data_IF_677246642778
#
_entry.id   IF_677246642778
#
_cell.length_a   1.000
_cell.length_b   1.000
_cell.length_c   1.000
_cell.angle_alpha   90.00
_cell.angle_beta   90.00
_cell.angle_gamma   90.00
#
_symmetry.space_group_name_H-M   'P 1'
#
loop_
_entity.id
_entity.type
_entity.pdbx_description
1 polymer ?
#
# COMPACT_ATOMS: atom_id res chain seq x y z
N UNK A 1 -18.26 12.58 26.21
CA UNK A 1 -19.34 12.59 25.66
C UNK A 1 -20.41 13.92 26.89
N UNK A 2 -20.30 15.19 25.97
CA UNK A 2 -21.85 15.81 26.42
C UNK A 2 -23.27 15.20 26.08
N UNK A 3 -24.03 15.59 26.91
CA UNK A 3 -25.65 15.86 27.05
C UNK A 3 -25.96 16.16 25.75
N UNK A 4 -25.50 16.96 24.94
CA UNK A 4 -25.71 17.01 23.29
C UNK A 4 -25.14 15.94 22.36
N UNK A 5 -24.72 14.90 22.94
CA UNK A 5 -24.21 13.88 21.67
C UNK A 5 -22.52 14.37 21.40
N UNK A 6 -22.03 15.25 21.67
CA UNK A 6 -20.66 15.87 21.67
C UNK A 6 -19.97 15.09 21.55
N UNK A 7 -18.61 14.54 21.20
CA UNK A 7 -17.70 13.96 21.86
C UNK A 7 -16.58 15.00 21.87
N UNK A 8 -16.41 15.40 23.26
CA UNK A 8 -14.89 15.89 23.44
C UNK A 8 -13.98 15.35 23.80
N UNK A 9 -13.06 15.62 23.20
CA UNK A 9 -11.91 14.84 23.41
C UNK A 9 -10.45 15.93 23.98
N UNK A 10 -9.67 14.76 24.38
CA UNK A 10 -8.28 15.83 25.56
C UNK A 10 -7.16 15.18 24.66
N UNK A 11 -6.06 15.94 25.02
CA UNK A 11 -5.12 16.07 24.10
C UNK A 11 -4.52 14.61 23.99
N UNK A 12 -4.32 13.56 25.13
CA UNK A 12 -4.11 12.20 24.54
C UNK A 12 -4.87 11.85 23.60
N UNK A 13 -6.22 12.30 23.44
CA UNK A 13 -6.89 11.50 21.84
C UNK A 13 -6.16 12.24 20.55
N UNK A 14 -5.44 13.91 20.63
CA UNK A 14 -4.90 14.15 19.74
C UNK A 14 -3.44 13.86 19.55
N UNK A 15 -2.90 13.68 20.29
CA UNK A 15 -1.54 12.59 20.26
C UNK A 15 -2.00 11.19 19.84
N UNK A 16 -2.52 10.39 20.02
CA UNK A 16 -3.05 9.30 19.62
C UNK A 16 -3.59 9.48 17.89
N UNK A 17 -4.32 10.17 17.36
CA UNK A 17 -4.67 10.56 16.10
C UNK A 17 -3.44 10.98 15.40
N UNK A 18 -2.23 11.80 15.70
CA UNK A 18 -0.81 12.19 15.08
C UNK A 18 -0.37 11.13 14.85
N UNK A 19 -0.84 9.97 16.24
CA UNK A 19 0.04 8.69 16.01
C UNK A 19 -0.43 7.10 14.60
N UNK A 20 -1.75 7.44 14.66
CA UNK A 20 -2.46 6.80 13.58
C UNK A 20 -1.92 7.85 12.43
N UNK A 21 -2.24 8.65 12.46
CA UNK A 21 -1.67 9.13 11.02
C UNK A 21 -0.41 9.34 10.41
N UNK A 22 0.53 8.93 11.26
CA UNK A 22 1.74 8.61 10.94
C UNK A 22 2.14 7.50 10.68
N UNK A 23 1.32 6.30 11.37
CA UNK A 23 1.48 5.07 10.85
C UNK A 23 0.44 4.90 9.29
N UNK A 24 0.03 5.06 8.88
CA UNK A 24 -1.07 5.60 7.97
C UNK A 24 -0.56 5.92 7.12
N UNK A 25 0.30 7.09 7.08
CA UNK A 25 1.38 7.74 6.19
C UNK A 25 2.26 6.91 5.88
N UNK A 26 3.05 5.43 6.48
CA UNK A 26 3.59 4.28 6.06
C UNK A 26 2.88 3.01 5.37
N UNK A 27 1.94 3.23 5.15
CA UNK A 27 0.55 2.52 4.79
C UNK A 27 0.59 1.11 5.78
N UNK A 28 0.55 1.41 6.84
CA UNK A 28 0.60 0.33 7.96
C UNK A 28 -0.99 0.09 7.82
N UNK A 29 -1.73 -1.14 7.76
CA UNK A 29 -2.43 -1.48 7.97
C UNK A 29 -3.04 -1.05 9.38
N UNK A 30 -4.64 -0.82 9.28
CA UNK A 30 -5.52 -0.73 11.20
C UNK A 30 -5.08 -1.49 12.01
N UNK A 31 -5.26 -3.12 11.18
CA UNK A 31 -5.13 -3.67 12.46
C UNK A 31 -3.67 -3.91 12.99
N UNK A 32 -2.49 -3.49 11.97
CA UNK A 32 -1.10 -2.82 12.52
C UNK A 32 -0.81 -2.22 13.83
N UNK A 33 -1.52 -0.97 13.39
CA UNK A 33 -1.97 -0.30 14.22
C UNK A 33 -2.42 -0.36 15.45
N UNK A 34 -3.05 -1.07 15.80
CA UNK A 34 -4.08 -1.45 16.79
C UNK A 34 -3.13 -2.41 17.57
N UNK A 35 -1.90 -3.24 16.98
CA UNK A 35 -1.20 -3.94 17.34
C UNK A 35 0.06 -2.76 18.25
N UNK A 36 0.63 -1.86 17.17
CA UNK A 36 1.17 -0.76 18.02
C UNK A 36 1.04 0.07 19.02
N UNK A 37 -0.34 0.16 18.65
CA UNK A 37 -1.06 0.56 20.23
C UNK A 37 -1.01 -0.16 21.21
N UNK A 38 -1.48 -1.09 20.76
CA UNK A 38 -1.35 -2.01 22.88
C UNK A 38 0.27 -2.28 22.82
N UNK A 39 1.21 -2.59 22.27
CA UNK A 39 2.62 -2.21 22.63
C UNK A 39 2.82 -1.35 23.51
N UNK A 40 2.18 -0.11 23.01
CA UNK A 40 2.54 1.53 23.61
C UNK A 40 2.28 1.62 24.68
N UNK A 41 1.27 0.83 25.51
CA UNK A 41 0.59 0.33 26.63
C UNK A 41 1.49 -0.31 27.91
N UNK A 42 2.51 -0.75 26.75
CA UNK A 42 3.55 -2.12 27.62
C UNK A 42 5.03 -1.69 27.76
N UNK A 43 5.04 -0.34 28.40
CA UNK A 43 6.53 0.62 28.21
C UNK A 43 7.60 -0.39 28.70
N UNK A 44 7.61 -1.24 29.12
CA UNK A 44 8.65 -2.77 30.18
C UNK A 44 8.74 -3.45 29.04
N UNK A 45 8.28 -3.75 27.96
CA UNK A 45 8.00 -4.47 27.21
C UNK A 45 9.14 -4.56 26.37
N UNK A 46 9.70 -5.41 25.44
CA UNK A 46 10.95 -5.49 24.78
C UNK A 46 10.60 -5.04 23.11
N UNK A 47 11.06 -4.28 22.44
CA UNK A 47 11.16 -3.51 21.34
C UNK A 47 10.86 -4.68 20.02
N UNK A 48 11.40 -5.71 20.13
CA UNK A 48 11.66 -6.68 19.36
C UNK A 48 10.11 -6.83 18.03
N UNK A 49 8.84 -6.94 19.33
CA UNK A 49 7.68 -6.99 18.69
C UNK A 49 7.36 -6.02 17.58
N UNK A 50 7.88 -4.49 17.90
CA UNK A 50 7.62 -3.52 16.76
C UNK A 50 8.58 -3.68 15.52
N UNK A 51 9.73 -3.87 15.74
CA UNK A 51 11.01 -4.45 14.83
C UNK A 51 10.59 -5.02 13.95
N UNK A 52 9.99 -6.38 14.19
CA UNK A 52 9.40 -7.53 13.13
C UNK A 52 8.13 -6.86 12.30
N UNK A 53 7.54 -6.31 13.15
CA UNK A 53 6.00 -5.51 12.55
C UNK A 53 6.96 -4.64 11.02
N UNK A 54 7.89 -4.10 11.55
CA UNK A 54 8.34 -3.22 10.49
C UNK A 54 9.10 -3.70 9.60
N UNK A 55 10.47 -4.58 10.03
CA UNK A 55 10.59 -5.73 9.04
C UNK A 55 9.64 -6.59 8.19
N UNK A 56 8.59 -6.76 8.46
CA UNK A 56 7.35 -7.60 7.70
C UNK A 56 6.93 -6.70 7.07
N UNK A 57 6.67 -5.46 7.09
CA UNK A 57 6.08 -4.45 6.33
C UNK A 57 7.49 -4.18 5.26
N UNK A 58 8.48 -4.20 5.95
CA UNK A 58 9.68 -3.28 4.48
C UNK A 58 9.71 -4.69 3.76
N UNK A 59 9.79 -6.14 3.78
CA UNK A 59 9.91 -6.61 3.26
C UNK A 59 8.23 -7.03 2.14
N UNK A 60 7.28 -6.79 2.75
CA UNK A 60 6.04 -6.25 1.63
C UNK A 60 6.01 -5.36 0.36
N UNK A 61 6.78 -4.10 1.43
CA UNK A 61 6.66 -3.05 -0.01
C UNK A 61 8.36 -3.16 -0.99
N UNK A 62 9.06 -4.41 -0.18
CA UNK A 62 10.37 -4.70 -1.16
C UNK A 62 9.72 -5.89 -2.45
N UNK A 63 8.67 -6.46 -2.57
CA UNK A 63 7.71 -7.33 -3.02
C UNK A 63 7.41 -6.71 -3.76
N UNK A 64 6.27 -5.56 -2.96
CA UNK A 64 5.82 -4.79 -4.21
C UNK A 64 5.92 -4.04 -5.38
N UNK A 65 7.67 -3.49 -5.01
CA UNK A 65 8.36 -2.78 -5.76
C UNK A 65 8.81 -3.72 -7.31
N UNK A 66 9.18 -4.65 -6.98
CA UNK A 66 10.00 -5.87 -7.51
C UNK A 66 8.51 -6.64 -8.47
N UNK A 67 7.24 -6.58 -8.00
CA UNK A 67 6.02 -6.93 -8.96
C UNK A 67 5.80 -6.17 -9.71
N UNK A 68 6.07 -4.47 -9.56
CA UNK A 68 5.51 -3.33 -10.07
C UNK A 68 6.82 -3.20 -11.10
N UNK A 69 8.08 -3.29 -10.98
CA UNK A 69 9.06 -3.33 -12.15
C UNK A 69 8.93 -4.06 -13.08
N UNK A 70 8.53 -5.28 -12.77
CA UNK A 70 7.93 -6.37 -13.51
C UNK A 70 6.79 -5.69 -14.46
N UNK A 71 6.06 -5.56 -14.16
CA UNK A 71 4.66 -4.91 -14.64
C UNK A 71 5.18 -3.54 -15.41
N UNK A 72 6.08 -2.97 -15.21
CA UNK A 72 6.40 -1.68 -15.73
C UNK A 72 7.03 -2.29 -17.39
N UNK A 73 8.03 -3.07 -17.12
CA UNK A 73 8.90 -3.87 -17.98
C UNK A 73 7.74 -4.76 -19.31
N UNK A 74 6.68 -5.07 -18.83
CA UNK A 74 5.98 -5.61 -19.65
C UNK A 74 5.10 -4.62 -20.24
N UNK A 75 4.61 -3.67 -20.02
CA UNK A 75 3.97 -2.65 -20.10
C UNK A 75 4.67 -1.64 -21.44
N UNK A 76 6.15 -1.53 -20.94
CA UNK A 76 7.02 -1.37 -22.37
C UNK A 76 7.73 -1.86 -22.90
N UNK A 77 7.63 -3.08 -22.94
CA UNK A 77 7.64 -3.90 -24.26
C UNK A 77 6.36 -3.81 -25.01
N UNK A 78 4.94 -4.00 -24.56
CA UNK A 78 4.11 -3.87 -24.76
C UNK A 78 3.56 -2.70 -26.18
N UNK A 79 4.18 -1.53 -25.02
CA UNK A 79 4.32 -0.33 -26.12
C UNK A 79 5.35 0.07 -27.25
N UNK A 80 6.36 -0.82 -27.03
CA UNK A 80 7.54 -0.96 -27.97
C UNK A 80 7.08 -1.91 -29.58
N UNK A 81 6.00 -2.73 -28.97
CA UNK A 81 5.22 -3.65 -29.93
C UNK A 81 4.78 -2.66 -31.50
N UNK A 82 4.55 -1.35 -30.87
CA UNK A 82 3.61 -0.71 -32.03
C UNK A 82 4.66 0.74 -31.91
N UNK A 83 5.36 0.78 -32.78
CA UNK A 83 6.88 1.43 -33.75
C UNK A 83 6.12 2.85 -34.33
N UNK A 84 5.26 2.27 -35.13
CA UNK A 84 4.46 3.33 -35.70
C UNK A 84 3.25 4.00 -35.17
N UNK A 85 2.98 4.93 -35.51
CA UNK A 85 1.85 5.89 -35.29
C UNK A 85 1.02 5.47 -36.73
N UNK A 86 0.12 4.41 -36.74
CA UNK A 86 -0.59 4.31 -37.86
C UNK A 86 -1.74 3.71 -37.05
N UNK A 87 -3.03 3.23 -37.92
CA UNK A 87 -4.61 3.29 -37.83
C UNK A 87 -4.69 2.08 -36.51
N UNK A 88 -5.96 2.30 -36.28
CA UNK A 88 -6.39 1.43 -34.77
C UNK A 88 -6.01 0.07 -35.71
N UNK A 89 -6.59 -0.31 -36.75
CA UNK A 89 -6.81 -1.31 -37.42
C UNK A 89 -5.25 -2.51 -37.74
N UNK A 90 -4.54 -1.45 -37.63
CA UNK A 90 -2.95 -1.65 -37.72
C UNK A 90 -2.24 -1.62 -36.32
N UNK A 91 -2.84 -1.41 -35.58
CA UNK A 91 -2.64 -1.29 -33.90
C UNK A 91 -1.77 -2.78 -33.27
N UNK A 92 -0.72 -2.86 -33.03
CA UNK A 92 0.08 -4.16 -32.62
C UNK A 92 -0.29 -4.04 -30.91
N UNK A 93 -0.47 -3.24 -30.18
CA UNK A 93 -0.79 -3.31 -28.87
C UNK A 93 -2.50 -3.90 -28.77
N UNK A 94 -3.24 -3.56 -29.32
CA UNK A 94 -4.49 -3.95 -29.89
C UNK A 94 -4.46 -4.95 -29.77
N UNK A 95 -3.95 -5.93 -31.01
CA UNK A 95 -3.80 -7.64 -31.54
C UNK A 95 -2.94 -7.93 -30.44
N UNK A 96 -2.00 -7.19 -29.57
CA UNK A 96 -1.65 -8.54 -28.59
C UNK A 96 -2.57 -8.23 -27.52
N UNK A 97 -3.13 -7.56 -27.29
CA UNK A 97 -4.57 -7.71 -25.77
C UNK A 97 -5.90 -8.62 -26.31
N UNK A 98 -5.65 -8.36 -27.73
CA UNK A 98 -6.86 -9.42 -28.53
C UNK A 98 -6.32 -10.63 -28.39
N UNK A 99 -5.55 -11.11 -28.84
CA UNK A 99 -5.02 -12.32 -28.32
C UNK A 99 -4.20 -13.26 -27.17
N UNK A 100 -4.41 -12.22 -26.67
CA UNK A 100 -4.14 -12.46 -24.73
C UNK A 100 -5.09 -12.85 -23.92
N UNK A 101 -6.47 -12.67 -24.52
CA UNK A 101 -7.85 -12.65 -24.44
C UNK A 101 -8.24 -14.11 -25.19
N UNK A 102 -7.48 -14.86 -24.94
CA UNK A 102 -7.82 -16.61 -26.42
C UNK A 102 -7.49 -17.72 -25.39
N UNK A 103 -6.58 -17.33 -24.34
CA UNK A 103 -5.94 -18.63 -23.58
C UNK A 103 -6.44 -18.39 -22.26
N UNK A 104 -8.31 -19.07 -21.99
CA UNK A 104 -8.45 -19.56 -20.62
C UNK A 104 -9.94 -20.27 -21.30
#
# INVERSE_FOLDING_TARGET
RGDNNYRYYQDDALKRLIFIKRCRALDISLKEIEYLIELEQKPQQDCSAVNQLIDEHLKQVERKIIELQKFQIQLQQLRQSCSTQSTIDDCQILRHLEAGLTDA
#
